data_IF_212352117320
#
_entry.id   IF_212352117320
#
_cell.length_a   1.000
_cell.length_b   1.000
_cell.length_c   1.000
_cell.angle_alpha   90.00
_cell.angle_beta   90.00
_cell.angle_gamma   90.00
#
_symmetry.space_group_name_H-M   'P 1'
#
loop_
_entity.id
_entity.type
_entity.pdbx_description
1 polymer ?
#
# COMPACT_ATOMS: atom_id res chain seq x y z
N UNK A 1 -31.82 51.87 -13.24
CA UNK A 1 -31.91 50.91 -13.86
C UNK A 1 -31.03 49.79 -13.71
N UNK A 2 -31.27 48.50 -12.94
CA UNK A 2 -30.91 47.82 -12.42
C UNK A 2 -30.41 46.62 -12.92
N UNK A 3 -29.09 46.58 -14.29
CA UNK A 3 -28.87 44.83 -14.73
C UNK A 3 -29.00 43.61 -13.97
N UNK A 4 -29.70 43.32 -13.55
CA UNK A 4 -29.71 41.83 -12.72
C UNK A 4 -29.22 41.01 -14.14
N UNK A 5 -28.08 40.91 -14.10
CA UNK A 5 -27.36 40.05 -14.67
C UNK A 5 -27.56 38.41 -14.57
N UNK A 6 -28.04 37.55 -15.25
CA UNK A 6 -28.95 36.97 -15.12
C UNK A 6 -27.86 35.87 -15.27
N UNK A 7 -27.43 34.83 -14.03
CA UNK A 7 -25.80 33.82 -13.47
C UNK A 7 -26.87 32.91 -14.56
N UNK A 8 -26.05 32.96 -15.74
CA UNK A 8 -26.54 31.74 -16.69
C UNK A 8 -26.42 30.43 -15.16
N UNK A 9 -27.42 29.73 -14.98
CA UNK A 9 -26.92 28.33 -14.64
C UNK A 9 -25.98 27.49 -15.05
N UNK A 10 -24.95 27.13 -14.69
CA UNK A 10 -23.85 26.51 -15.29
C UNK A 10 -24.17 25.15 -15.62
N UNK A 11 -24.42 24.91 -16.41
CA UNK A 11 -24.85 23.50 -17.41
C UNK A 11 -23.67 22.62 -16.06
N UNK A 12 -24.76 21.70 -15.05
CA UNK A 12 -23.99 20.73 -14.31
C UNK A 12 -23.81 19.63 -15.37
N UNK A 13 -22.26 19.56 -15.48
CA UNK A 13 -21.84 18.64 -16.86
C UNK A 13 -21.86 17.33 -15.62
N UNK A 14 -22.83 16.72 -16.37
CA UNK A 14 -23.39 15.76 -15.53
C UNK A 14 -22.16 14.51 -15.95
N UNK A 15 -21.85 13.82 -14.34
CA UNK A 15 -20.98 13.25 -14.13
C UNK A 15 -21.27 11.83 -15.39
N UNK A 16 -19.81 11.96 -16.15
CA UNK A 16 -19.25 11.34 -17.06
C UNK A 16 -18.15 9.86 -16.47
N UNK A 17 -18.51 8.73 -16.76
CA UNK A 17 -17.54 7.76 -16.72
C UNK A 17 -16.10 8.29 -17.33
N UNK A 18 -15.06 7.83 -17.16
CA UNK A 18 -14.33 7.53 -17.49
C UNK A 18 -13.94 7.43 -19.26
N UNK A 19 -13.03 7.88 -19.91
CA UNK A 19 -13.03 7.47 -21.16
C UNK A 19 -12.24 5.81 -20.89
N UNK A 20 -12.06 4.89 -22.18
CA UNK A 20 -11.98 3.35 -22.23
C UNK A 20 -10.71 3.05 -21.76
N UNK A 21 -9.38 4.28 -22.16
CA UNK A 21 -8.38 4.10 -21.99
C UNK A 21 -7.92 4.25 -20.31
N UNK A 22 -8.59 5.32 -20.10
CA UNK A 22 -8.31 6.05 -18.47
C UNK A 22 -8.88 4.67 -17.36
N UNK A 23 -10.74 4.50 -18.15
CA UNK A 23 -11.13 3.47 -16.87
C UNK A 23 -10.18 1.73 -16.85
N UNK A 24 -9.41 1.83 -18.14
CA UNK A 24 -9.02 0.50 -17.78
C UNK A 24 -7.92 0.45 -17.08
N UNK A 25 -6.71 1.46 -16.95
CA UNK A 25 -5.41 1.89 -15.92
C UNK A 25 -6.83 1.65 -14.98
N UNK A 26 -7.57 2.56 -14.56
CA UNK A 26 -7.78 2.25 -13.04
C UNK A 26 -7.99 1.59 -12.86
N UNK A 27 -9.37 0.49 -13.55
CA UNK A 27 -9.48 -0.93 -13.47
C UNK A 27 -8.26 -2.10 -13.51
N UNK A 28 -7.48 -1.97 -14.19
CA UNK A 28 -6.39 -2.64 -14.25
C UNK A 28 -5.30 -2.84 -12.74
N UNK A 29 -5.24 -1.03 -12.19
CA UNK A 29 -4.85 -0.93 -10.93
C UNK A 29 -5.40 -1.40 -9.65
N UNK A 30 -6.82 -1.68 -10.16
CA UNK A 30 -7.89 -2.58 -8.71
C UNK A 30 -7.52 -3.80 -8.99
N UNK A 31 -7.35 -4.60 -9.75
CA UNK A 31 -7.02 -5.93 -9.85
C UNK A 31 -5.21 -6.37 -9.59
N UNK A 32 -4.76 -4.92 -8.63
CA UNK A 32 -3.68 -5.27 -8.08
C UNK A 32 -2.35 -5.13 -9.61
N UNK A 33 -3.00 -5.11 -10.43
CA UNK A 33 -1.75 -4.43 -11.79
C UNK A 33 -1.24 -3.68 -11.49
N UNK A 34 0.28 -3.38 -11.60
CA UNK A 34 0.95 -1.72 -11.61
C UNK A 34 0.71 -1.50 -12.74
N UNK A 35 0.38 0.16 -13.02
CA UNK A 35 0.36 0.99 -14.22
C UNK A 35 1.73 1.43 -14.42
N UNK A 36 2.39 1.05 -15.60
CA UNK A 36 3.74 1.33 -15.59
C UNK A 36 3.63 3.06 -16.61
N UNK A 37 4.94 3.50 -16.44
CA UNK A 37 4.79 4.18 -17.25
C UNK A 37 5.09 4.87 -18.88
N UNK A 38 4.84 3.02 -19.11
CA UNK A 38 4.60 3.17 -20.94
C UNK A 38 3.26 3.03 -21.08
N UNK A 39 2.97 2.73 -19.87
CA UNK A 39 1.26 2.80 -20.24
C UNK A 39 0.34 4.13 -19.76
N UNK A 40 1.25 5.29 -19.67
CA UNK A 40 0.99 6.25 -19.28
C UNK A 40 1.45 7.53 -20.72
N UNK A 41 0.52 7.16 -21.60
CA UNK A 41 1.15 8.11 -22.87
C UNK A 41 0.72 9.77 -22.83
N UNK A 42 1.07 11.03 -23.23
CA UNK A 42 0.86 11.96 -23.01
C UNK A 42 -0.43 12.17 -23.41
N UNK A 43 -1.30 11.33 -24.51
CA UNK A 43 -2.75 11.80 -24.59
C UNK A 43 -3.33 11.00 -23.15
N UNK A 44 -3.18 10.08 -22.83
CA UNK A 44 -3.60 9.25 -21.40
C UNK A 44 -3.96 10.30 -19.71
N UNK A 45 -2.61 10.86 -20.28
CA UNK A 45 -2.25 11.95 -18.88
C UNK A 45 -3.76 13.22 -19.13
N UNK A 46 -3.24 13.53 -20.68
CA UNK A 46 -4.55 14.76 -20.59
C UNK A 46 -6.22 14.45 -20.60
N UNK A 47 -6.45 13.30 -20.44
CA UNK A 47 -7.65 12.81 -21.21
C UNK A 47 -7.71 12.50 -18.65
N UNK A 48 -6.57 12.03 -18.16
CA UNK A 48 -6.74 11.60 -16.91
C UNK A 48 -6.56 12.85 -16.06
N UNK A 49 -6.43 14.25 -16.26
CA UNK A 49 -6.23 15.31 -16.04
C UNK A 49 -7.60 16.22 -16.34
N UNK A 50 -8.11 15.90 -17.51
CA UNK A 50 -9.60 16.75 -17.99
C UNK A 50 -10.73 15.74 -16.73
N UNK A 51 -10.53 14.56 -16.62
CA UNK A 51 -11.45 13.11 -16.10
C UNK A 51 -11.07 13.57 -14.14
N UNK A 52 -10.29 14.11 -13.95
CA UNK A 52 -9.91 14.18 -12.47
C UNK A 52 -11.25 15.47 -12.35
N UNK A 53 -10.68 16.29 -12.83
CA UNK A 53 -11.40 17.98 -12.75
C UNK A 53 -13.16 17.48 -12.49
N UNK A 54 -13.27 16.72 -13.43
CA UNK A 54 -14.82 16.55 -13.75
C UNK A 54 -15.74 15.72 -12.61
N UNK A 55 -14.75 14.64 -12.08
CA UNK A 55 -14.93 13.44 -10.91
C UNK A 55 -14.52 14.54 -9.76
N UNK A 56 -13.81 15.51 -9.52
CA UNK A 56 -14.12 16.34 -8.10
C UNK A 56 -14.61 17.14 -8.00
N UNK A 57 -14.97 17.28 -9.56
CA UNK A 57 -16.59 18.66 -9.32
C UNK A 57 -17.68 17.49 -8.98
N UNK A 58 -17.51 16.38 -9.30
CA UNK A 58 -18.82 15.38 -9.15
C UNK A 58 -18.49 15.09 -8.00
N UNK A 59 -17.65 14.84 -7.26
CA UNK A 59 -17.45 14.28 -5.70
C UNK A 59 -17.93 15.69 -4.78
N UNK A 60 -18.12 16.56 -4.97
CA UNK A 60 -18.60 17.68 -4.05
C UNK A 60 -19.80 17.25 -3.28
N UNK A 61 -20.11 17.95 -2.63
CA UNK A 61 -21.15 17.58 -1.59
C UNK A 61 -22.15 18.33 -1.98
N UNK A 62 -23.48 17.26 -1.97
CA UNK A 62 -24.93 17.43 -2.57
C UNK A 62 -25.47 18.58 -2.05
N UNK A 63 -26.55 19.25 -2.45
CA UNK A 63 -27.53 20.57 -1.77
C UNK A 63 -28.49 20.16 -2.07
N UNK A 64 -29.29 20.38 -0.86
CA UNK A 64 -30.83 19.92 -0.83
C UNK A 64 -31.72 20.71 -2.03
N UNK A 65 -31.34 21.29 -2.13
CA UNK A 65 -32.17 21.72 -3.86
C UNK A 65 -31.81 21.03 -4.81
N UNK A 66 -30.32 20.39 -5.11
CA UNK A 66 -30.40 19.67 -6.07
C UNK A 66 -31.40 18.30 -5.86
N UNK A 67 -31.28 17.53 -4.76
CA UNK A 67 -31.62 16.72 -4.32
C UNK A 67 -33.14 16.53 -4.64
N UNK A 68 -33.72 17.56 -4.40
CA UNK A 68 -35.17 18.44 -4.58
C UNK A 68 -35.56 18.72 -6.14
N UNK A 69 -34.84 19.21 -6.66
CA UNK A 69 -34.83 19.69 -8.04
C UNK A 69 -34.66 17.36 -8.97
N UNK A 70 -33.97 16.42 -8.30
CA UNK A 70 -34.43 15.33 -8.70
C UNK A 70 -35.10 14.19 -8.64
N UNK A 71 -36.00 14.37 -7.27
CA UNK A 71 -36.83 13.89 -6.80
C UNK A 71 -38.50 14.39 -7.50
N UNK A 72 -38.38 15.77 -7.53
CA UNK A 72 -39.37 16.43 -8.70
C UNK A 72 -39.52 15.89 -9.87
N UNK A 73 -38.08 15.81 -10.61
CA UNK A 73 -38.53 15.35 -11.60
C UNK A 73 -38.44 13.83 -11.58
N UNK A 74 -38.62 13.15 -10.74
CA UNK A 74 -38.69 11.07 -10.60
C UNK A 74 -40.25 11.20 -10.12
N UNK A 75 -40.92 12.02 -10.16
CA UNK A 75 -42.67 12.29 -9.24
C UNK A 75 -43.24 11.84 -10.27
N UNK A 76 -42.93 12.86 -11.68
CA UNK A 76 -43.79 12.36 -12.81
C UNK A 76 -43.00 11.02 -13.48
N UNK A 77 -42.30 10.12 -12.64
CA UNK A 77 -42.01 8.85 -13.67
C UNK A 77 -42.77 7.69 -12.63
N UNK A 78 -42.83 8.04 -11.80
CA UNK A 78 -43.28 7.35 -10.10
C UNK A 78 -44.70 7.17 -9.64
N UNK A 79 -45.44 6.07 -9.53
CA UNK A 79 -46.95 6.22 -9.18
C UNK A 79 -46.22 6.69 -7.29
N UNK A 80 -47.63 7.14 -6.80
CA UNK A 80 -47.69 7.14 -5.05
C UNK A 80 -46.29 8.33 -4.84
N UNK A 81 -46.22 9.07 -6.04
CA UNK A 81 -45.12 10.43 -6.02
C UNK A 81 -46.13 11.60 -4.38
N UNK A 82 -45.24 11.71 -3.32
CA UNK A 82 -46.16 13.49 -2.93
C UNK A 82 -46.41 13.94 -3.53
N UNK A 83 -48.11 14.53 -3.13
CA UNK A 83 -48.51 15.71 -3.97
C UNK A 83 -48.63 17.21 -3.47
N UNK A 84 -48.63 17.23 -2.51
CA UNK A 84 -48.59 18.59 -1.44
C UNK A 84 -47.64 19.35 -0.96
N UNK A 85 -47.08 20.05 -0.66
CA UNK A 85 -45.47 20.95 -1.03
C UNK A 85 -45.09 20.05 0.81
N UNK A 86 -45.84 20.11 1.82
CA UNK A 86 -45.30 19.71 3.13
C UNK A 86 -44.87 18.07 2.72
N UNK A 87 -45.69 17.12 2.19
CA UNK A 87 -45.28 16.18 2.09
C UNK A 87 -43.84 15.98 0.96
N UNK A 88 -43.81 16.66 -0.12
CA UNK A 88 -42.58 16.83 -0.48
C UNK A 88 -41.34 17.46 0.14
N UNK A 89 -41.38 18.39 0.75
CA UNK A 89 -40.70 19.00 1.86
C UNK A 89 -40.32 17.69 3.14
N UNK A 90 -41.50 16.92 3.80
CA UNK A 90 -40.94 15.43 4.33
C UNK A 90 -40.02 14.54 3.33
N UNK A 91 -40.34 14.30 2.66
CA UNK A 91 -39.99 13.45 1.77
C UNK A 91 -38.07 14.00 0.99
N UNK A 92 -37.83 15.15 1.16
CA UNK A 92 -36.96 15.60 0.96
C UNK A 92 -36.00 16.01 2.06
N UNK A 93 -36.56 16.05 2.97
CA UNK A 93 -35.61 15.74 4.40
C UNK A 93 -35.07 14.42 5.25
N UNK A 94 -35.87 13.66 4.39
CA UNK A 94 -35.75 12.06 4.75
C UNK A 94 -34.86 11.31 3.89
N UNK A 95 -34.65 12.21 2.53
CA UNK A 95 -33.65 11.62 2.06
C UNK A 95 -32.38 12.16 2.15
N UNK A 96 -32.35 12.93 2.48
CA UNK A 96 -31.07 14.06 2.93
C UNK A 96 -30.61 13.62 4.09
N UNK A 97 -31.46 13.45 5.34
CA UNK A 97 -30.91 12.31 6.16
C UNK A 97 -29.96 11.02 6.17
N UNK A 98 -30.79 10.13 5.23
CA UNK A 98 -30.25 8.90 4.34
C UNK A 98 -29.21 9.51 3.70
N UNK A 99 -28.72 9.96 2.93
CA UNK A 99 -28.00 9.82 1.61
C UNK A 99 -27.54 11.55 1.54
N UNK A 100 -27.04 11.96 2.48
CA UNK A 100 -26.64 13.46 2.67
C UNK A 100 -25.00 13.49 2.53
N UNK A 101 -24.41 12.18 2.33
CA UNK A 101 -23.21 11.90 1.91
C UNK A 101 -22.81 11.69 0.85
N UNK A 102 -24.15 11.44 0.49
CA UNK A 102 -23.63 11.21 -1.08
C UNK A 102 -23.12 12.38 -1.83
N UNK A 103 -22.02 12.54 -3.16
CA UNK A 103 -22.15 13.42 -3.64
C UNK A 103 -22.92 14.21 -4.68
N UNK A 104 -22.81 14.86 -5.49
CA UNK A 104 -23.39 15.86 -6.55
C UNK A 104 -23.72 15.17 -7.72
N UNK A 105 -22.64 14.67 -7.84
CA UNK A 105 -22.68 13.64 -9.05
C UNK A 105 -23.79 12.40 -9.52
N UNK A 106 -24.16 12.08 -8.22
CA UNK A 106 -25.08 10.48 -8.33
C UNK A 106 -25.86 11.36 -8.26
N UNK A 107 -26.71 12.63 -8.53
CA UNK A 107 -28.04 13.30 -8.45
C UNK A 107 -28.57 13.43 -9.82
N UNK A 108 -27.93 12.92 -10.63
CA UNK A 108 -28.14 12.92 -12.43
C UNK A 108 -29.33 12.02 -12.97
N UNK A 109 -29.71 12.76 -14.05
CA UNK A 109 -30.42 11.80 -15.17
C UNK A 109 -30.57 10.54 -15.85
N UNK A 110 -29.27 10.40 -15.10
CA UNK A 110 -28.51 8.72 -15.43
C UNK A 110 -28.73 8.03 -14.63
N UNK A 111 -29.04 8.59 -13.09
CA UNK A 111 -28.97 7.95 -11.99
C UNK A 111 -30.71 7.48 -11.74
N UNK A 112 -31.56 8.70 -12.10
CA UNK A 112 -32.97 8.99 -12.49
C UNK A 112 -33.42 7.76 -13.27
N UNK A 113 -32.55 7.49 -14.26
CA UNK A 113 -33.38 6.77 -15.30
C UNK A 113 -33.03 5.00 -15.19
N UNK A 114 -31.82 4.95 -14.60
CA UNK A 114 -31.91 3.69 -13.69
C UNK A 114 -32.36 3.67 -12.46
N UNK A 115 -33.11 4.31 -12.15
CA UNK A 115 -34.10 3.76 -11.33
C UNK A 115 -35.60 3.15 -11.59
N UNK A 116 -35.56 4.03 -12.70
CA UNK A 116 -37.10 4.07 -13.27
C UNK A 116 -37.03 2.14 -13.96
N UNK A 117 -35.44 1.88 -14.07
CA UNK A 117 -35.12 0.72 -15.12
C UNK A 117 -34.87 -0.57 -14.60
N UNK A 118 -35.24 -0.36 -13.35
CA UNK A 118 -34.72 -1.07 -12.17
C UNK A 118 -35.24 -2.86 -12.52
N UNK A 119 -34.93 -4.08 -12.82
CA UNK A 119 -35.37 -5.48 -12.51
C UNK A 119 -36.21 -5.80 -11.56
N UNK A 120 -37.20 -6.39 -11.58
CA UNK A 120 -38.55 -6.82 -10.33
C UNK A 120 -37.75 -8.03 -9.07
N UNK A 121 -37.63 -7.45 -8.63
CA UNK A 121 -37.20 -7.76 -7.35
C UNK A 121 -38.33 -8.53 -6.67
N UNK A 122 -38.61 -9.43 -5.91
CA UNK A 122 -39.09 -10.18 -5.61
C UNK A 122 -40.76 -10.51 -5.50
N UNK A 123 -40.95 -9.80 -7.04
CA UNK A 123 -42.14 -9.61 -7.45
C UNK A 123 -42.62 -8.42 -7.61
N UNK A 124 -41.57 -7.60 -6.72
CA UNK A 124 -42.07 -5.92 -6.32
C UNK A 124 -41.14 -5.43 -8.05
N UNK A 125 -41.53 -4.31 -8.25
CA UNK A 125 -41.33 -3.29 -9.06
C UNK A 125 -40.66 -2.27 -8.59
N UNK A 126 -39.52 -1.87 -8.06
CA UNK A 126 -39.05 -0.83 -7.59
C UNK A 126 -39.22 0.32 -8.21
N UNK A 127 -38.54 0.71 -9.60
CA UNK A 127 -38.56 1.96 -10.20
C UNK A 127 -39.87 2.23 -10.89
N UNK A 128 -41.20 1.45 -10.27
CA UNK A 128 -42.46 2.06 -10.77
C UNK A 128 -43.07 2.87 -9.44
N UNK A 129 -42.69 2.79 -8.36
CA UNK A 129 -43.03 3.53 -7.16
C UNK A 129 -41.84 4.55 -6.54
N UNK A 130 -42.87 5.32 -5.54
CA UNK A 130 -41.65 6.06 -5.24
C UNK A 130 -41.02 5.42 -4.11
N UNK A 131 -39.89 6.18 -4.20
CA UNK A 131 -38.21 5.20 -3.67
C UNK A 131 -38.40 5.52 -2.33
N UNK A 132 -38.40 4.77 -1.03
CA UNK A 132 -37.38 4.65 0.19
C UNK A 132 -36.30 5.58 0.09
N UNK A 133 -36.10 6.30 1.04
CA UNK A 133 -34.50 6.76 1.16
C UNK A 133 -33.44 5.74 0.92
N UNK A 134 -33.91 4.33 1.89
CA UNK A 134 -32.77 3.30 1.78
C UNK A 134 -32.63 2.85 0.26
N UNK A 135 -33.59 3.08 -0.46
CA UNK A 135 -33.72 2.17 -1.87
C UNK A 135 -32.94 2.76 -2.58
N UNK A 136 -32.83 4.31 -2.76
CA UNK A 136 -32.23 5.59 -2.86
C UNK A 136 -30.89 5.22 -2.53
N UNK A 137 -30.61 4.94 -1.48
CA UNK A 137 -29.32 5.06 -1.42
C UNK A 137 -28.65 3.91 -1.95
N UNK A 138 -29.26 2.24 -1.55
CA UNK A 138 -28.81 1.33 -2.25
C UNK A 138 -28.18 1.64 -3.82
N UNK A 139 -29.13 2.04 -4.40
CA UNK A 139 -29.08 2.62 -5.95
C UNK A 139 -28.18 3.57 -6.13
N UNK A 140 -27.96 4.70 -5.23
CA UNK A 140 -26.83 5.57 -5.78
C UNK A 140 -25.58 5.38 -5.34
N UNK A 141 -25.12 4.56 -4.01
CA UNK A 141 -24.11 4.20 -3.45
C UNK A 141 -22.91 3.80 -4.33
N UNK A 142 -23.35 2.76 -5.03
CA UNK A 142 -22.65 2.20 -6.38
C UNK A 142 -21.72 2.84 -7.16
N UNK A 143 -22.72 4.41 -7.64
CA UNK A 143 -22.30 5.09 -8.39
C UNK A 143 -21.16 6.25 -8.05
N UNK A 144 -21.49 6.66 -6.12
CA UNK A 144 -20.92 7.23 -5.89
C UNK A 144 -19.03 6.76 -5.45
N UNK A 145 -19.34 5.36 -5.22
CA UNK A 145 -17.77 4.51 -5.44
C UNK A 145 -17.56 4.92 -6.23
N UNK A 146 -17.93 4.95 -7.55
CA UNK A 146 -17.03 4.65 -8.46
C UNK A 146 -16.45 5.81 -8.52
N UNK A 147 -17.46 7.35 -8.65
CA UNK A 147 -16.41 8.91 -8.58
C UNK A 147 -15.57 8.71 -8.22
N UNK A 148 -15.52 8.10 -6.75
CA UNK A 148 -14.20 8.15 -5.58
C UNK A 148 -13.04 7.45 -6.35
N UNK A 149 -13.45 6.65 -6.97
CA UNK A 149 -12.21 5.44 -7.39
C UNK A 149 -11.64 6.16 -9.08
N UNK A 150 -12.79 6.92 -9.38
CA UNK A 150 -11.91 7.86 -10.74
C UNK A 150 -11.12 8.79 -10.58
N UNK A 151 -11.40 9.34 -9.02
CA UNK A 151 -10.78 10.77 -8.11
C UNK A 151 -8.92 9.92 -8.00
N UNK A 152 -9.04 8.73 -6.79
CA UNK A 152 -8.22 8.22 -6.58
C UNK A 152 -7.20 7.70 -7.92
N UNK A 153 -8.02 6.91 -8.64
CA UNK A 153 -7.84 6.19 -10.32
C UNK A 153 -6.92 7.51 -11.12
N UNK A 154 -7.33 8.48 -11.67
CA UNK A 154 -7.18 10.02 -12.14
C UNK A 154 -5.54 10.31 -11.33
N UNK A 155 -5.27 10.75 -10.00
CA UNK A 155 -4.42 11.34 -9.38
C UNK A 155 -3.11 10.04 -9.54
N UNK A 156 -3.73 8.68 -9.15
CA UNK A 156 -2.08 7.81 -9.04
C UNK A 156 -1.85 7.88 -10.93
N UNK A 157 -2.80 7.89 -12.07
CA UNK A 157 -2.50 8.30 -13.38
C UNK A 157 -1.23 9.19 -13.51
N UNK A 158 -1.49 10.41 -12.60
CA UNK A 158 -0.90 11.34 -13.09
C UNK A 158 0.81 11.69 -12.22
N UNK A 159 0.16 10.89 -10.98
CA UNK A 159 1.51 11.07 -9.97
C UNK A 159 2.47 10.14 -11.36
N UNK A 160 2.14 9.24 -12.01
CA UNK A 160 2.88 8.60 -13.03
C UNK A 160 3.77 9.26 -13.79
N UNK A 161 2.64 10.27 -14.80
CA UNK A 161 2.86 10.68 -15.57
C UNK A 161 3.64 12.45 -15.40
N UNK A 162 3.52 12.79 -13.81
CA UNK A 162 4.58 13.50 -13.61
C UNK A 162 5.56 13.33 -12.63
N UNK A 163 6.34 12.39 -12.77
CA UNK A 163 6.87 11.48 -12.83
C UNK A 163 8.47 12.21 -14.01
N UNK A 164 9.03 12.61 -13.30
CA UNK A 164 10.62 12.85 -14.45
C UNK A 164 11.27 11.60 -14.60
N UNK A 165 11.26 11.66 -15.81
CA UNK A 165 11.82 10.52 -16.08
C UNK A 165 12.86 10.50 -15.27
N UNK A 166 13.20 8.81 -14.70
CA UNK A 166 14.32 9.03 -13.85
C UNK A 166 15.38 8.89 -14.42
N UNK A 167 16.07 10.24 -14.07
CA UNK A 167 17.17 10.57 -14.89
C UNK A 167 18.85 9.77 -14.92
N UNK A 168 18.28 8.93 -16.30
CA UNK A 168 18.70 8.03 -16.72
C UNK A 168 20.37 7.91 -15.94
N UNK A 169 20.61 7.19 -14.68
CA UNK A 169 21.76 7.65 -14.16
C UNK A 169 22.62 7.21 -15.19
N UNK A 170 23.70 8.20 -15.18
CA UNK A 170 24.74 8.05 -16.24
C UNK A 170 24.97 6.71 -15.67
N UNK A 171 25.38 5.90 -17.17
CA UNK A 171 26.30 4.64 -16.97
C UNK A 171 27.43 4.91 -16.54
N UNK A 172 27.36 3.70 -15.16
CA UNK A 172 28.68 4.06 -14.42
C UNK A 172 29.96 4.46 -14.83
N UNK A 173 30.37 5.72 -14.29
CA UNK A 173 31.75 5.89 -14.81
C UNK A 173 33.20 4.88 -14.81
N UNK A 174 33.97 5.14 -15.01
CA UNK A 174 35.07 4.04 -14.95
C UNK A 174 35.77 4.33 -13.90
N UNK A 175 35.67 5.33 -12.85
CA UNK A 175 35.89 5.49 -11.78
C UNK A 175 34.56 4.58 -10.83
N UNK A 176 33.54 4.73 -10.57
CA UNK A 176 32.69 4.09 -10.32
C UNK A 176 32.76 2.32 -10.42
N UNK A 177 33.12 1.99 -11.73
CA UNK A 177 33.50 0.12 -11.67
C UNK A 177 34.17 0.08 -11.07
N UNK A 178 35.33 0.76 -11.05
CA UNK A 178 36.87 0.89 -10.41
C UNK A 178 36.66 0.57 -8.72
N UNK A 179 35.76 1.56 -7.97
CA UNK A 179 35.43 1.30 -7.10
C UNK A 179 34.46 0.43 -6.59
N UNK A 180 33.56 -0.13 -7.11
CA UNK A 180 32.78 -1.35 -6.75
C UNK A 180 33.50 -2.45 -7.22
N UNK A 181 34.37 -2.74 -8.22
CA UNK A 181 35.18 -3.90 -7.93
C UNK A 181 36.17 -4.43 -7.12
N UNK A 182 36.74 -3.18 -6.32
CA UNK A 182 37.53 -2.91 -5.67
C UNK A 182 36.84 -3.23 -3.78
N UNK A 183 35.69 -2.82 -3.43
CA UNK A 183 34.67 -2.90 -2.64
C UNK A 183 34.20 -4.39 -3.19
N UNK A 184 33.63 -5.18 -4.06
CA UNK A 184 33.57 -6.48 -4.09
C UNK A 184 34.66 -7.34 -3.71
N UNK A 185 36.08 -7.28 -4.10
CA UNK A 185 37.66 -8.04 -3.70
C UNK A 185 37.08 -7.62 -2.22
N UNK A 186 36.77 -6.71 -1.46
CA UNK A 186 37.02 -6.58 -0.20
C UNK A 186 36.45 -7.80 0.65
N UNK A 187 34.85 -7.50 -0.13
CA UNK A 187 33.99 -8.52 0.35
C UNK A 187 34.13 -10.03 0.25
N UNK A 188 34.48 -10.42 -0.61
CA UNK A 188 35.08 -11.93 -1.33
C UNK A 188 36.42 -12.11 -0.27
N UNK A 189 37.48 -10.87 0.01
CA UNK A 189 38.30 -11.74 0.99
C UNK A 189 38.25 -11.85 2.57
N UNK A 190 37.38 -10.67 2.72
CA UNK A 190 36.57 -10.90 4.02
C UNK A 190 35.30 -12.14 4.33
N UNK A 191 34.86 -12.29 2.63
CA UNK A 191 34.27 -13.61 3.49
C UNK A 191 35.05 -15.00 3.27
N UNK A 192 36.37 -14.85 2.11
CA UNK A 192 37.03 -16.12 2.06
C UNK A 192 38.00 -15.98 3.63
N UNK A 193 38.12 -15.29 4.37
CA UNK A 193 39.03 -15.36 5.86
C UNK A 193 37.85 -15.91 6.62
N UNK A 194 36.29 -15.31 6.55
CA UNK A 194 35.17 -16.03 7.33
C UNK A 194 34.95 -17.28 7.40
N UNK A 195 35.09 -17.59 6.03
CA UNK A 195 35.06 -19.26 5.74
C UNK A 195 35.70 -20.54 5.87
N UNK A 196 36.84 -19.69 6.16
CA UNK A 196 38.31 -20.18 6.06
C UNK A 196 38.44 -20.47 7.60
N UNK A 197 38.15 -19.48 8.59
CA UNK A 197 38.13 -19.69 10.34
C UNK A 197 37.11 -20.72 10.50
N UNK A 198 35.88 -20.53 9.56
CA UNK A 198 34.06 -21.49 9.91
C UNK A 198 35.10 -22.68 10.00
N UNK A 199 35.84 -23.29 8.71
CA UNK A 199 36.49 -24.32 8.42
C UNK A 199 37.47 -24.70 9.63
N UNK A 200 38.25 -24.13 9.99
CA UNK A 200 39.03 -24.22 11.18
C UNK A 200 38.80 -24.93 12.42
N UNK A 201 37.33 -23.86 12.66
CA UNK A 201 36.64 -24.45 14.00
C UNK A 201 36.13 -25.27 13.99
N UNK A 202 34.94 -26.15 12.64
CA UNK A 202 34.40 -26.97 12.66
C UNK A 202 35.78 -28.18 12.45
N UNK A 203 36.90 -28.35 11.68
CA UNK A 203 37.79 -29.39 11.67
C UNK A 203 38.42 -29.75 12.87
N UNK A 204 38.78 -28.54 13.78
CA UNK A 204 39.32 -28.60 15.84
C UNK A 204 38.82 -28.64 16.45
N UNK A 205 37.75 -27.64 16.83
CA UNK A 205 36.74 -27.30 17.59
C UNK A 205 36.36 -28.40 18.48
N UNK A 206 35.94 -29.04 17.69
CA UNK A 206 35.43 -30.77 19.08
C UNK A 206 36.47 -31.35 19.89
N UNK A 207 37.82 -31.18 19.03
CA UNK A 207 38.99 -31.78 19.70
C UNK A 207 38.79 -32.08 21.34
N UNK A 208 38.72 -33.44 21.64
CA UNK A 208 38.96 -33.51 22.97
C UNK A 208 40.02 -34.66 23.71
N UNK A 209 40.86 -34.11 24.90
CA UNK A 209 41.76 -34.36 25.34
C UNK A 209 41.24 -36.14 25.65
N UNK A 210 41.92 -37.05 25.13
CA UNK A 210 41.45 -38.83 25.24
C UNK A 210 40.06 -38.80 25.00
N UNK A 211 39.42 -37.65 24.25
CA UNK A 211 37.72 -37.95 23.94
C UNK A 211 37.12 -37.79 25.18
N UNK A 212 37.19 -37.00 26.12
CA UNK A 212 36.47 -37.08 27.28
C UNK A 212 35.77 -35.57 27.47
N UNK A 213 34.64 -36.10 26.99
CA UNK A 213 33.80 -34.43 26.77
C UNK A 213 33.47 -33.90 28.28
N UNK A 214 33.50 -34.68 29.30
CA UNK A 214 33.17 -34.02 30.86
C UNK A 214 34.69 -32.72 31.43
N UNK A 215 35.40 -32.78 30.88
CA UNK A 215 36.87 -31.75 31.05
C UNK A 215 35.72 -30.34 31.07
N UNK A 216 36.41 -29.52 31.87
CA UNK A 216 35.97 -28.56 32.07
C UNK A 216 36.89 -27.53 33.05
N UNK A 217 37.26 -25.96 32.67
CA UNK A 217 37.93 -24.98 32.95
C UNK A 217 39.19 -25.30 32.99
N UNK A 218 40.08 -25.33 34.00
CA UNK A 218 41.40 -25.61 34.37
C UNK A 218 41.46 -27.03 34.05
N UNK A 219 40.85 -27.89 34.38
CA UNK A 219 41.39 -29.79 33.61
C UNK A 219 40.95 -29.68 32.42
N UNK A 220 40.47 -28.93 31.94
CA UNK A 220 40.65 -28.91 30.20
C UNK A 220 41.92 -28.31 29.57
N UNK A 221 42.24 -26.97 30.25
CA UNK A 221 43.22 -26.36 29.93
C UNK A 221 44.50 -27.79 30.07
N UNK A 222 44.66 -28.70 31.33
CA UNK A 222 46.00 -29.02 31.72
C UNK A 222 45.76 -29.63 31.23
N UNK A 223 44.57 -30.74 30.12
CA UNK A 223 44.43 -32.14 29.65
C UNK A 223 44.87 -31.49 27.98
N UNK A 224 44.50 -30.33 27.53
CA UNK A 224 44.49 -29.65 26.21
C UNK A 224 46.51 -29.43 26.02
N UNK A 225 47.22 -28.56 27.48
CA UNK A 225 48.56 -28.86 27.13
C UNK A 225 49.52 -30.47 27.52
N UNK A 226 48.78 -30.83 28.20
CA UNK A 226 49.71 -32.45 28.11
C UNK A 226 49.97 -32.95 26.59
N UNK A 227 48.36 -32.94 25.81
CA UNK A 227 48.62 -33.36 24.57
C UNK A 227 49.16 -32.80 23.73
N UNK A 228 49.42 -31.56 23.92
CA UNK A 228 49.97 -30.92 22.57
C UNK A 228 51.33 -31.25 22.07
N UNK A 229 52.42 -31.65 22.57
CA UNK A 229 53.62 -32.60 22.26
C UNK A 229 52.69 -33.97 20.77
N UNK A 230 51.99 -34.41 21.55
CA UNK A 230 51.28 -35.31 20.20
C UNK A 230 51.38 -34.56 18.78
N UNK A 231 50.37 -33.44 18.97
CA UNK A 231 49.92 -32.38 17.87
C UNK A 231 50.93 -31.53 16.66
N UNK A 232 50.95 -32.14 15.53
CA UNK A 232 51.36 -31.17 14.72
C UNK A 232 50.47 -30.00 14.13
N UNK A 233 50.97 -29.35 12.99
CA UNK A 233 50.72 -28.46 11.76
C UNK A 233 49.54 -27.16 12.66
N UNK A 234 48.69 -27.56 11.61
CA UNK A 234 47.36 -26.41 12.36
C UNK A 234 46.69 -26.92 13.49
N UNK A 235 46.79 -28.14 13.38
CA UNK A 235 45.59 -28.46 14.91
C UNK A 235 46.60 -28.47 16.02
N UNK A 236 47.64 -28.29 16.36
CA UNK A 236 49.06 -28.08 17.53
C UNK A 236 48.27 -26.39 17.56
N UNK A 237 48.34 -25.29 16.32
CA UNK A 237 48.37 -24.07 16.21
C UNK A 237 47.40 -23.56 16.60
N UNK A 238 45.46 -24.21 16.34
CA UNK A 238 44.98 -23.97 16.80
C UNK A 238 44.75 -24.50 18.54
N UNK A 239 44.98 -25.45 18.82
CA UNK A 239 44.93 -25.83 20.12
C UNK A 239 45.43 -24.82 21.16
N UNK A 240 46.71 -24.28 20.27
CA UNK A 240 47.68 -23.24 22.04
C UNK A 240 46.51 -21.93 21.68
N UNK A 241 46.14 -21.42 20.49
CA UNK A 241 45.15 -20.68 20.70
C UNK A 241 43.90 -20.46 21.43
N UNK A 242 43.35 -22.23 21.26
CA UNK A 242 42.32 -22.17 22.23
C UNK A 242 42.52 -22.58 24.22
N UNK A 243 43.66 -23.10 23.85
CA UNK A 243 44.09 -23.22 25.41
C UNK A 243 44.42 -21.31 25.58
N UNK A 244 44.71 -20.47 24.88
CA UNK A 244 45.22 -19.61 25.45
C UNK A 244 43.05 -18.40 25.79
N UNK A 245 42.81 -18.80 24.78
CA UNK A 245 41.14 -18.15 25.16
C UNK A 245 40.33 -18.94 26.57
N UNK A 246 40.49 -20.24 26.61
CA UNK A 246 39.92 -21.02 27.97
C UNK A 246 41.14 -20.67 29.07
N UNK A 247 42.48 -20.44 28.93
CA UNK A 247 42.75 -19.92 30.06
C UNK A 247 42.61 -18.36 30.54
N UNK A 248 41.98 -17.68 29.72
CA UNK A 248 41.43 -16.03 29.55
C UNK A 248 39.84 -15.86 30.59
N UNK A 249 39.37 -17.40 29.79
CA UNK A 249 38.06 -17.36 30.16
C UNK A 249 37.94 -18.20 31.70
N UNK A 250 38.91 -19.22 32.28
CA UNK A 250 38.79 -19.85 33.46
C UNK A 250 39.12 -18.72 34.33
N UNK A 251 40.58 -17.79 34.46
CA UNK A 251 40.73 -16.41 35.12
C UNK A 251 39.97 -15.52 35.32
N UNK A 252 38.96 -15.11 34.28
CA UNK A 252 37.69 -14.44 34.24
C UNK A 252 36.72 -15.13 35.24
N UNK A 253 36.07 -16.08 35.51
CA UNK A 253 35.29 -16.73 35.99
C UNK A 253 35.63 -17.04 37.21
N UNK A 254 36.94 -17.23 37.40
CA UNK A 254 37.74 -17.18 39.34
C UNK A 254 37.88 -16.06 40.10
N UNK A 255 38.02 -14.84 38.69
CA UNK A 255 37.98 -13.49 39.30
C UNK A 255 36.39 -13.76 39.80
N UNK A 256 35.17 -13.66 38.87
CA UNK A 256 33.95 -13.63 39.18
C UNK A 256 33.34 -14.22 40.88
N UNK A 257 33.92 -15.46 40.90
CA UNK A 257 33.81 -16.26 41.80
C UNK A 257 34.67 -15.72 43.19
N UNK A 258 35.77 -15.04 43.35
CA UNK A 258 36.26 -14.50 43.49
C UNK A 258 35.16 -13.76 44.54
N UNK A 259 35.52 -12.56 43.46
CA UNK A 259 34.36 -11.18 43.75
C UNK A 259 32.97 -11.85 44.84
N UNK A 260 32.14 -12.89 44.67
CA UNK A 260 31.30 -13.68 45.10
C UNK A 260 31.24 -14.20 46.19
N UNK A 261 32.58 -14.61 46.85
CA UNK A 261 32.72 -15.06 48.11
C UNK A 261 33.00 -14.23 49.38
N UNK A 262 33.80 -12.65 48.23
CA UNK A 262 34.31 -11.82 49.34
C UNK A 262 32.60 -10.53 49.43
N UNK A 263 31.58 -11.14 48.76
CA UNK A 263 30.20 -9.57 49.03
C UNK A 263 29.58 -10.37 50.04
#
# INVERSE_FOLDING_TARGET
MNHVSKIRPGAIAAYRPAEPAVSALIDARREGMAILPRDVTPVVASQARVQLASAQHAMQPASPQMVMGWLKKLAGMVANAPTDEGAVRAAVEAVMEVCGELPAGVWSVTSRQAWCRQPAVNGRLPGTFWPRPAEIYALLRPIADRIAREVEGCKAILAIADQKPDTQRAPPTEAERKAVAEAMRQVSVERAAREAEEARVRCFGDYMPGNDATLRGWDLVRALEADLPKMTGEMRDFTVERIAVLKRAAEAADALLGDAKNA
#
